data_IF_608501813818
#
_entry.id   IF_608501813818
#
_cell.length_a   1.000
_cell.length_b   1.000
_cell.length_c   1.000
_cell.angle_alpha   90.00
_cell.angle_beta   90.00
_cell.angle_gamma   90.00
#
_symmetry.space_group_name_H-M   'P 1'
#
loop_
_entity.id
_entity.type
_entity.pdbx_description
1 polymer ?
#
# COMPACT_ATOMS: atom_id res chain seq x y z
N UNK A 1 42.27 -102.97 9.65
CA UNK A 1 42.02 -102.84 10.54
C UNK A 1 41.92 -101.16 10.58
N UNK A 2 41.49 -100.23 9.89
CA UNK A 2 41.47 -99.21 9.14
C UNK A 2 40.54 -98.19 8.52
N UNK A 3 40.18 -99.45 7.07
CA UNK A 3 39.05 -98.81 5.96
C UNK A 3 37.90 -99.12 6.78
N UNK A 4 37.16 -99.92 7.41
CA UNK A 4 36.21 -100.44 7.99
C UNK A 4 35.99 -99.27 8.69
N UNK A 5 36.28 -98.49 9.76
CA UNK A 5 35.79 -97.49 10.56
C UNK A 5 35.45 -96.00 9.70
N UNK A 6 36.36 -95.74 8.72
CA UNK A 6 36.14 -94.87 8.02
C UNK A 6 35.09 -94.61 7.10
N UNK A 7 34.37 -96.11 6.60
CA UNK A 7 33.30 -95.99 5.81
C UNK A 7 31.87 -96.01 6.15
N UNK A 8 31.67 -96.42 7.76
CA UNK A 8 30.63 -96.58 8.62
C UNK A 8 30.54 -94.92 9.62
N UNK A 9 32.01 -94.09 9.28
CA UNK A 9 31.84 -92.77 9.63
C UNK A 9 31.18 -91.95 8.93
N UNK A 10 31.80 -91.71 7.22
CA UNK A 10 31.21 -91.84 6.14
C UNK A 10 29.65 -92.09 5.64
N UNK A 11 28.58 -92.84 6.45
CA UNK A 11 27.34 -93.07 6.45
C UNK A 11 26.71 -92.35 6.49
N UNK A 12 26.95 -91.89 8.15
CA UNK A 12 26.16 -91.89 8.93
C UNK A 12 25.73 -90.11 8.10
N UNK A 13 26.92 -89.48 7.75
CA UNK A 13 26.87 -87.95 7.67
C UNK A 13 25.76 -88.03 5.93
N UNK A 14 25.68 -88.79 4.99
CA UNK A 14 24.74 -88.46 4.20
C UNK A 14 23.45 -89.06 3.76
N UNK A 15 22.86 -88.83 4.85
CA UNK A 15 21.53 -88.79 5.11
C UNK A 15 20.82 -87.88 3.73
N UNK A 16 20.28 -87.74 2.96
CA UNK A 16 19.80 -86.86 1.83
C UNK A 16 18.61 -86.69 2.85
N UNK A 17 18.68 -85.10 2.94
CA UNK A 17 17.87 -83.94 3.43
C UNK A 17 16.69 -84.12 2.41
N UNK A 18 15.71 -84.61 2.28
CA UNK A 18 14.56 -84.44 1.31
C UNK A 18 13.92 -83.62 1.88
N UNK A 19 13.90 -81.96 1.41
CA UNK A 19 13.18 -80.90 1.19
C UNK A 19 11.95 -81.35 0.76
N UNK A 20 10.60 -81.16 1.60
CA UNK A 20 9.51 -81.38 1.09
C UNK A 20 8.62 -80.21 0.80
N UNK A 21 7.88 -80.62 -0.38
CA UNK A 21 7.12 -79.38 -0.82
C UNK A 21 6.31 -78.24 -0.03
N UNK A 22 6.39 -78.60 1.46
CA UNK A 22 5.91 -78.38 2.64
C UNK A 22 6.69 -77.49 3.08
N UNK A 23 8.38 -77.72 3.30
CA UNK A 23 9.22 -76.59 3.41
C UNK A 23 9.39 -76.04 2.05
N UNK A 24 9.32 -76.38 1.01
CA UNK A 24 9.39 -74.79 0.04
C UNK A 24 8.51 -73.87 0.29
N UNK A 25 7.24 -74.64 0.65
CA UNK A 25 6.05 -73.71 1.35
C UNK A 25 6.52 -72.50 1.89
N UNK A 26 6.98 -73.14 3.06
CA UNK A 26 7.32 -72.49 4.41
C UNK A 26 8.36 -71.54 3.89
N UNK A 27 9.36 -71.46 3.70
CA UNK A 27 10.34 -70.71 2.96
C UNK A 27 9.78 -69.65 1.94
N UNK A 28 8.83 -69.94 0.97
CA UNK A 28 8.32 -68.90 0.54
C UNK A 28 7.13 -67.93 1.31
N UNK A 29 6.60 -68.41 2.33
CA UNK A 29 5.81 -67.66 3.56
C UNK A 29 7.14 -67.24 4.14
N UNK A 30 7.64 -67.63 4.12
CA UNK A 30 8.39 -66.81 5.56
C UNK A 30 9.30 -65.39 4.58
N UNK A 31 9.91 -65.67 3.17
CA UNK A 31 10.37 -64.56 2.48
C UNK A 31 8.93 -63.29 2.06
N UNK A 32 7.61 -64.40 2.05
CA UNK A 32 6.70 -63.04 1.85
C UNK A 32 6.36 -62.32 3.38
N UNK A 33 6.85 -63.08 4.43
CA UNK A 33 6.57 -62.12 5.38
C UNK A 33 7.40 -61.08 5.57
N UNK A 34 8.81 -61.32 5.20
CA UNK A 34 10.03 -60.70 5.50
C UNK A 34 9.58 -59.14 4.70
N UNK A 35 9.23 -59.39 3.46
CA UNK A 35 8.80 -58.52 2.45
C UNK A 35 7.80 -57.78 2.69
N UNK A 36 6.91 -58.45 3.38
CA UNK A 36 5.62 -57.77 4.15
C UNK A 36 6.14 -56.59 4.74
N UNK A 37 6.87 -57.13 5.86
CA UNK A 37 7.34 -56.30 7.34
C UNK A 37 8.30 -55.57 6.21
N UNK A 38 9.37 -55.11 5.63
CA UNK A 38 10.02 -54.60 5.32
C UNK A 38 9.00 -53.36 4.76
N UNK A 39 7.79 -53.76 3.32
CA UNK A 39 7.00 -52.56 3.25
C UNK A 39 6.05 -51.59 4.33
N UNK A 40 5.99 -52.68 5.12
CA UNK A 40 4.70 -51.86 6.27
C UNK A 40 6.22 -50.86 7.35
N UNK A 41 7.96 -51.03 6.93
CA UNK A 41 8.00 -50.15 7.63
C UNK A 41 8.67 -48.72 6.79
N UNK A 42 8.66 -49.38 5.03
CA UNK A 42 8.68 -48.20 4.65
C UNK A 42 6.74 -47.30 4.31
N UNK A 43 6.26 -47.38 4.70
CA UNK A 43 4.35 -47.14 4.47
C UNK A 43 4.84 -46.35 6.44
N UNK A 44 5.31 -46.64 7.34
CA UNK A 44 5.00 -46.31 8.40
C UNK A 44 6.39 -44.50 8.17
N UNK A 45 7.19 -44.92 7.63
CA UNK A 45 7.98 -43.59 8.11
C UNK A 45 7.23 -42.80 6.42
N UNK A 46 6.77 -43.37 5.47
CA UNK A 46 6.09 -42.06 4.68
C UNK A 46 4.63 -41.83 5.55
N UNK A 47 3.71 -42.55 5.87
CA UNK A 47 3.02 -41.65 6.93
C UNK A 47 3.65 -40.30 8.00
N UNK A 48 5.03 -40.74 8.62
CA UNK A 48 4.87 -39.98 9.11
C UNK A 48 5.32 -38.57 8.97
N UNK A 49 5.89 -38.94 7.32
CA UNK A 49 6.45 -37.51 6.57
C UNK A 49 5.31 -37.02 6.02
N UNK A 50 4.53 -37.73 5.49
CA UNK A 50 3.18 -36.88 5.35
C UNK A 50 2.56 -36.31 6.63
N UNK A 51 2.06 -36.60 7.89
CA UNK A 51 1.76 -35.61 9.13
C UNK A 51 2.97 -34.66 9.85
N UNK A 52 3.60 -34.79 8.82
CA UNK A 52 4.93 -33.91 9.35
C UNK A 52 4.58 -32.98 8.63
N UNK A 53 4.32 -32.90 6.96
CA UNK A 53 3.92 -32.25 6.17
C UNK A 53 2.54 -31.84 6.30
N UNK A 54 1.62 -32.47 6.82
CA UNK A 54 0.55 -31.53 6.82
C UNK A 54 0.69 -30.49 8.62
N UNK A 55 1.27 -30.46 9.04
CA UNK A 55 1.70 -29.86 10.20
C UNK A 55 2.07 -28.27 9.74
N UNK A 56 2.85 -28.33 8.60
CA UNK A 56 3.56 -27.36 8.19
C UNK A 56 2.94 -26.69 7.38
N UNK A 57 2.35 -27.56 6.72
CA UNK A 57 1.32 -26.96 6.07
C UNK A 57 -0.47 -26.02 6.82
N UNK A 58 -0.83 -26.61 7.97
CA UNK A 58 -1.56 -25.87 8.53
C UNK A 58 -0.89 -24.58 9.04
N UNK A 59 0.23 -24.84 9.34
CA UNK A 59 1.32 -23.36 10.35
C UNK A 59 1.29 -21.99 9.19
N UNK A 60 1.40 -22.79 8.05
CA UNK A 60 1.72 -21.70 6.63
C UNK A 60 0.22 -21.34 6.42
N UNK A 61 -1.23 -22.13 6.61
CA UNK A 61 -2.23 -21.76 6.24
C UNK A 61 -2.61 -20.66 7.22
N UNK A 62 -2.44 -21.30 8.60
CA UNK A 62 -3.37 -19.87 9.65
C UNK A 62 -2.27 -18.44 9.17
N UNK A 63 -1.04 -19.13 9.08
CA UNK A 63 -0.17 -17.58 8.76
C UNK A 63 -0.58 -16.51 7.15
N UNK A 64 -0.93 -17.40 6.56
CA UNK A 64 -2.12 -16.38 5.50
C UNK A 64 -3.03 -16.07 5.16
N UNK A 65 -3.97 -16.35 6.49
CA UNK A 65 -5.45 -15.84 7.01
C UNK A 65 -4.93 -14.89 7.92
N UNK A 66 -4.30 -14.99 8.56
CA UNK A 66 -3.72 -13.61 9.26
C UNK A 66 -3.23 -12.71 8.52
N UNK A 67 -1.99 -13.16 7.53
CA UNK A 67 -1.79 -12.16 6.40
C UNK A 67 -3.10 -11.64 5.79
N UNK A 68 -3.67 -11.96 5.74
CA UNK A 68 -4.82 -11.64 4.74
C UNK A 68 -6.05 -10.69 5.84
N UNK A 69 -6.20 -10.85 7.09
CA UNK A 69 -6.97 -10.31 7.33
C UNK A 69 -6.39 -8.79 8.09
N UNK A 70 -5.11 -8.80 8.10
CA UNK A 70 -4.23 -7.74 7.97
C UNK A 70 -4.30 -6.59 7.00
N UNK A 71 -4.03 -7.29 5.45
CA UNK A 71 -4.20 -6.90 4.63
C UNK A 71 -5.84 -6.12 4.11
N UNK A 72 -6.79 -7.03 4.44
CA UNK A 72 -8.59 -6.41 4.60
C UNK A 72 -8.30 -5.27 5.23
N UNK A 73 -8.04 -5.33 6.48
CA UNK A 73 -7.83 -4.18 7.54
C UNK A 73 -6.94 -3.12 6.46
N UNK A 74 -6.11 -2.94 6.25
CA UNK A 74 -5.37 -1.71 5.31
C UNK A 74 -5.94 -1.80 4.42
N UNK A 75 -7.04 -2.28 3.56
CA UNK A 75 -7.24 -1.80 2.66
C UNK A 75 -9.06 -0.81 2.65
N UNK A 76 -9.82 -1.48 3.96
CA UNK A 76 -10.40 -0.69 4.70
C UNK A 76 -9.57 0.75 4.59
N UNK A 77 -8.62 1.01 5.80
CA UNK A 77 -7.82 1.97 6.43
C UNK A 77 -7.60 3.48 5.01
N UNK A 78 -7.41 2.54 3.41
CA UNK A 78 -6.80 3.05 2.66
C UNK A 78 -8.29 4.09 2.15
N UNK A 79 -9.61 3.18 2.27
CA UNK A 79 -10.64 3.50 1.45
C UNK A 79 -11.09 4.52 2.64
N UNK A 80 -10.82 5.07 3.92
CA UNK A 80 -11.39 5.62 4.59
C UNK A 80 -10.43 6.68 4.30
N UNK A 81 -8.66 6.89 4.05
CA UNK A 81 -8.00 7.98 3.87
C UNK A 81 -8.52 8.35 2.72
N UNK A 82 -8.65 7.82 1.46
CA UNK A 82 -9.25 8.72 0.23
C UNK A 82 -10.24 8.85 0.13
N UNK A 83 -11.46 8.99 1.14
CA UNK A 83 -12.32 9.72 1.70
C UNK A 83 -12.52 10.87 2.15
N UNK A 84 -11.54 11.15 2.96
CA UNK A 84 -11.02 12.43 3.46
C UNK A 84 -10.38 13.23 2.42
N UNK A 85 -9.83 12.76 1.83
CA UNK A 85 -8.79 13.35 0.64
C UNK A 85 -9.82 14.31 0.09
N UNK A 86 -10.68 13.34 -0.76
CA UNK A 86 -11.82 13.98 -1.05
C UNK A 86 -12.74 14.87 -0.39
N UNK A 87 -13.27 15.03 0.60
CA UNK A 87 -13.66 16.03 1.51
C UNK A 87 -12.93 17.08 1.63
N UNK A 88 -11.31 16.77 1.26
CA UNK A 88 -10.55 17.75 1.45
C UNK A 88 -10.29 18.60 0.30
N UNK A 89 -10.17 18.20 -0.67
CA UNK A 89 -10.09 18.94 -1.86
C UNK A 89 -11.65 19.81 -2.34
N UNK A 90 -12.48 18.97 -2.00
CA UNK A 90 -13.96 19.45 -2.49
C UNK A 90 -13.88 21.24 -1.45
N UNK A 91 -13.09 21.45 0.01
CA UNK A 91 -13.35 22.21 0.78
C UNK A 91 -12.48 23.17 0.43
N UNK A 92 -11.12 22.56 0.14
CA UNK A 92 -10.57 23.67 -0.67
C UNK A 92 -10.44 24.64 -1.96
N UNK A 93 -11.61 24.11 -2.91
CA UNK A 93 -12.09 24.42 -3.82
C UNK A 93 -13.35 25.56 -3.61
N UNK A 94 -13.97 25.40 -2.35
CA UNK A 94 -15.00 26.15 -1.91
C UNK A 94 -14.07 27.20 -1.33
N UNK A 95 -13.06 27.09 -1.21
CA UNK A 95 -12.69 28.35 0.28
C UNK A 95 -11.89 28.97 -1.11
N UNK A 96 -11.21 28.78 -2.06
CA UNK A 96 -10.62 28.89 -3.50
C UNK A 96 -11.12 30.17 -4.23
N UNK A 97 -13.04 29.26 -4.60
CA UNK A 97 -14.15 30.03 -5.06
C UNK A 97 -14.31 31.47 -4.14
N UNK A 98 -14.42 30.76 -3.05
CA UNK A 98 -14.93 32.38 -1.87
C UNK A 98 -13.55 33.47 -1.91
N UNK A 99 -12.49 33.00 -1.66
CA UNK A 99 -11.45 33.52 -2.14
C UNK A 99 -11.52 35.07 -3.45
N UNK A 100 -11.59 34.04 -4.54
CA UNK A 100 -11.55 34.89 -5.57
C UNK A 100 -13.00 35.87 -5.60
N UNK A 101 -13.91 35.64 -5.14
CA UNK A 101 -15.26 36.03 -5.39
C UNK A 101 -14.74 37.55 -4.10
N UNK A 102 -14.27 37.04 -3.58
CA UNK A 102 -14.33 38.68 -2.13
C UNK A 102 -13.23 39.42 -2.39
N UNK A 103 -12.01 38.88 -2.61
CA UNK A 103 -10.97 39.49 -2.86
C UNK A 103 -10.67 39.87 -4.25
N UNK A 104 -10.85 38.47 -5.44
CA UNK A 104 -10.29 39.29 -6.94
C UNK A 104 -11.68 40.68 -7.56
N UNK A 105 -13.22 40.10 -7.15
CA UNK A 105 -14.06 41.39 -7.06
C UNK A 105 -13.28 42.80 -6.65
N UNK A 106 -12.73 42.65 -5.63
CA UNK A 106 -12.61 44.56 -5.07
C UNK A 106 -11.11 44.39 -5.38
N UNK A 107 -10.06 43.38 -5.64
CA UNK A 107 -9.02 43.95 -6.47
C UNK A 107 -9.20 44.48 -7.64
N UNK A 108 -9.87 43.87 -8.66
CA UNK A 108 -10.27 44.76 -9.94
C UNK A 108 -10.79 45.62 -9.63
N UNK A 109 -11.96 46.10 -9.35
CA UNK A 109 -12.65 47.38 -8.89
C UNK A 109 -11.70 48.47 -8.04
N UNK A 110 -10.54 48.19 -7.37
CA UNK A 110 -9.69 48.89 -7.16
C UNK A 110 -8.58 49.35 -8.13
N UNK A 111 -8.49 48.14 -9.12
CA UNK A 111 -7.48 48.84 -10.22
C UNK A 111 -8.05 49.43 -10.94
N UNK A 112 -9.52 49.12 -11.76
CA UNK A 112 -10.55 50.10 -12.54
C UNK A 112 -10.32 51.22 -11.63
N UNK A 113 -10.41 51.46 -10.57
CA UNK A 113 -10.58 53.29 -9.53
C UNK A 113 -9.01 53.55 -9.57
N UNK A 114 -8.04 52.93 -9.83
CA UNK A 114 -7.17 53.60 -9.72
C UNK A 114 -6.46 54.29 -11.18
N UNK A 115 -7.16 53.30 -12.46
CA UNK A 115 -6.78 53.69 -13.67
C UNK A 115 -7.33 54.97 -13.88
N UNK A 116 -8.36 55.38 -13.49
CA UNK A 116 -9.25 56.40 -13.31
C UNK A 116 -8.75 57.60 -12.79
N UNK A 117 -8.14 57.59 -11.61
CA UNK A 117 -7.31 58.41 -10.56
C UNK A 117 -5.94 58.63 -11.45
N UNK A 118 -5.35 58.04 -12.42
CA UNK A 118 -4.05 57.80 -12.86
C UNK A 118 -4.47 59.20 -13.92
N UNK A 119 -5.28 58.57 -14.74
CA UNK A 119 -5.68 59.22 -16.00
C UNK A 119 -6.35 60.67 -15.80
N UNK A 120 -7.17 61.19 -14.47
CA UNK A 120 -7.36 62.25 -14.40
C UNK A 120 -6.03 63.12 -13.81
N UNK A 121 -5.43 62.49 -13.27
CA UNK A 121 -3.67 63.39 -12.75
C UNK A 121 -2.94 63.61 -13.70
N UNK A 122 -2.87 62.66 -14.87
CA UNK A 122 -2.24 63.08 -15.74
C UNK A 122 -3.06 64.40 -17.03
N UNK A 123 -4.19 64.20 -16.79
CA UNK A 123 -5.26 65.33 -16.94
C UNK A 123 -4.65 66.49 -16.92
N UNK A 124 -4.67 66.72 -15.10
CA UNK A 124 -4.69 67.99 -14.07
C UNK A 124 -2.43 68.51 -14.67
N UNK A 125 -2.57 67.56 -14.74
CA UNK A 125 -0.77 68.04 -14.99
C UNK A 125 -0.59 69.08 -16.08
N UNK A 126 -1.14 68.26 -17.43
CA UNK A 126 -1.32 69.02 -18.33
C UNK A 126 -2.04 70.33 -18.71
N UNK A 127 -3.06 70.06 -18.12
CA UNK A 127 -3.92 71.62 -18.25
C UNK A 127 -3.32 72.76 -17.14
N UNK A 128 -2.73 72.48 -15.93
CA UNK A 128 -1.96 73.19 -15.10
C UNK A 128 -0.44 73.89 -15.69
N UNK A 129 0.35 72.36 -16.89
CA UNK A 129 1.27 73.13 -17.27
C UNK A 129 1.26 74.20 -18.68
N UNK A 130 -0.47 73.89 -19.69
CA UNK A 130 -0.76 74.31 -20.66
C UNK A 130 -1.46 76.15 -20.18
N UNK A 131 -1.37 76.33 -18.45
CA UNK A 131 -2.39 77.39 -18.06
C UNK A 131 -3.91 77.42 -18.34
N UNK A 132 -4.13 76.36 -18.51
CA UNK A 132 -5.92 75.87 -18.94
C UNK A 132 -6.65 75.99 -17.66
N UNK A 133 -7.90 75.94 -17.07
CA UNK A 133 -8.63 75.53 -16.18
C UNK A 133 -8.55 74.30 -15.86
N UNK A 134 -8.04 73.67 -14.88
CA UNK A 134 -8.27 72.65 -14.77
C UNK A 134 -9.60 71.98 -14.34
N UNK A 135 -9.75 70.58 -15.16
CA UNK A 135 -10.59 70.26 -15.16
C UNK A 135 -10.69 68.43 -14.78
N UNK A 136 -11.26 68.42 -13.67
CA UNK A 136 -11.00 66.97 -13.11
C UNK A 136 -12.77 66.01 -13.96
N UNK A 137 -12.27 64.78 -14.41
CA UNK A 137 -12.93 64.02 -15.29
C UNK A 137 -14.39 63.78 -14.29
N UNK A 138 -15.90 64.07 -14.73
CA UNK A 138 -16.90 63.95 -14.17
C UNK A 138 -17.64 63.03 -14.21
N UNK A 139 -16.77 61.49 -14.18
CA UNK A 139 -17.55 60.21 -14.11
C UNK A 139 -17.68 59.60 -12.62
N UNK A 140 -17.04 59.77 -11.60
CA UNK A 140 -17.55 59.95 -9.96
C UNK A 140 -17.38 60.88 -9.48
N UNK A 141 -18.25 61.24 -8.32
CA UNK A 141 -17.76 62.34 -7.10
C UNK A 141 -16.66 62.13 -6.36
N UNK A 142 -16.10 62.99 -6.06
CA UNK A 142 -14.46 62.98 -5.11
C UNK A 142 -14.70 61.80 -3.89
N UNK A 143 -16.22 61.61 -3.28
CA UNK A 143 -16.79 61.29 -2.01
C UNK A 143 -16.80 59.43 -2.71
N UNK A 144 -16.17 59.16 -3.68
CA UNK A 144 -16.65 57.94 -3.62
C UNK A 144 -15.05 57.36 -3.86
N UNK A 145 -14.00 58.17 -4.20
CA UNK A 145 -12.42 57.76 -3.60
C UNK A 145 -11.95 57.73 -2.10
N UNK A 146 -13.00 58.25 -1.42
CA UNK A 146 -12.65 58.53 0.21
C UNK A 146 -12.42 57.21 1.04
N UNK A 147 -12.90 56.17 0.41
CA UNK A 147 -12.72 54.29 0.86
C UNK A 147 -11.35 53.83 0.55
N UNK A 148 -11.23 54.60 -0.56
CA UNK A 148 -9.81 54.25 -1.42
C UNK A 148 -8.68 54.98 -0.84
N UNK A 149 -8.80 55.71 -0.84
CA UNK A 149 -7.42 56.87 0.11
C UNK A 149 -7.67 56.38 1.31
N UNK A 150 -8.71 56.37 2.30
CA UNK A 150 -8.67 55.69 3.63
C UNK A 150 -7.78 54.16 3.43
N UNK A 151 -7.93 53.26 2.62
CA UNK A 151 -6.90 51.77 2.27
C UNK A 151 -5.53 52.30 1.98
N UNK A 152 -5.40 53.34 0.73
CA UNK A 152 -4.19 53.71 0.54
C UNK A 152 -3.10 54.15 2.03
N UNK A 153 -3.55 54.87 2.90
CA UNK A 153 -3.11 55.54 3.88
C UNK A 153 -2.74 54.66 5.06
N UNK A 154 -3.85 53.63 4.85
CA UNK A 154 -4.15 52.57 6.20
C UNK A 154 -2.61 51.14 5.81
N UNK A 155 -2.56 50.76 4.33
CA UNK A 155 -1.45 50.33 3.59
C UNK A 155 -0.10 51.12 4.23
N UNK A 156 0.19 52.27 3.72
CA UNK A 156 1.81 52.92 4.13
C UNK A 156 1.55 52.97 5.63
N UNK A 157 0.46 53.08 6.52
CA UNK A 157 1.15 53.12 8.01
C UNK A 157 1.35 51.69 8.27
N UNK A 158 1.16 50.66 7.88
CA UNK A 158 1.08 49.40 8.27
C UNK A 158 2.51 49.18 7.84
N UNK A 159 3.38 49.75 6.64
CA UNK A 159 4.59 49.55 5.89
C UNK A 159 5.36 50.45 6.90
N UNK A 160 5.05 51.25 7.38
CA UNK A 160 6.06 52.48 7.76
C UNK A 160 6.36 51.66 9.37
N UNK A 161 5.08 50.75 10.42
CA UNK A 161 5.03 50.76 11.31
C UNK A 161 5.71 49.17 11.09
N UNK A 162 5.81 48.17 10.17
CA UNK A 162 6.41 47.19 10.16
C UNK A 162 8.43 47.18 9.70
N UNK A 163 8.68 48.72 9.70
CA UNK A 163 10.15 49.33 9.25
C UNK A 163 10.84 49.41 10.56
#
# INVERSE_FOLDING_TARGET
>A
MTLCVIFNCLYVYSQEIKISDTDIALMKLEKNIVDIQNSITEIKETVKLSVDTSSILTEKTTKLEEETMMLKKSFQDLSALRRQITELENSQKDIEVELKKNFGNKIKANEDAIEIILSDIYRLREDIIAGRKPVVSAKKPFKEYIPYVALGVSVISLIVAVR
#
